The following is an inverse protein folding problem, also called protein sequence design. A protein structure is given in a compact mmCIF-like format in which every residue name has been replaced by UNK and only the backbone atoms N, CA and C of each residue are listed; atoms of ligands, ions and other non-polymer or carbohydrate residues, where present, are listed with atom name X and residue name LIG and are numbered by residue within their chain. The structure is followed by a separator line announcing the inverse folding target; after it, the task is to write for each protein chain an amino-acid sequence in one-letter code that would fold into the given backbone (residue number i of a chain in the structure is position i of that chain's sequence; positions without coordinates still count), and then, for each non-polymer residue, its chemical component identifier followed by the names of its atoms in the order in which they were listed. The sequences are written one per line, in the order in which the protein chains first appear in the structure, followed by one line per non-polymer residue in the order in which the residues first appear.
data_IF_781148540695
#
_entry.id   IF_781148540695
#
_cell.length_a   1.000
_cell.length_b   1.000
_cell.length_c   1.000
_cell.angle_alpha   90.00
_cell.angle_beta   90.00
_cell.angle_gamma   90.00
#
_symmetry.space_group_name_H-M   'P 1'
#
loop_
_entity.id
_entity.type
_entity.pdbx_description
1 polymer ?
#
# COMPACT_ATOMS: atom_id res chain seq x y z
N UNK A 1 22.62 -30.11 -2.27
CA UNK A 1 22.53 -29.98 -3.73
C UNK A 1 23.96 -29.06 -3.46
N UNK A 2 24.38 -28.95 -4.98
CA UNK A 2 25.79 -27.95 -5.15
C UNK A 2 26.08 -27.33 -5.92
N UNK A 3 26.16 -25.72 -5.86
CA UNK A 3 25.64 -24.60 -6.93
C UNK A 3 26.95 -24.29 -6.47
N UNK A 4 27.94 -23.30 -7.43
CA UNK A 4 29.07 -22.70 -8.21
C UNK A 4 29.75 -23.08 -6.52
N UNK A 5 29.85 -24.30 -6.40
CA UNK A 5 31.11 -24.78 -5.84
C UNK A 5 30.64 -24.87 -4.15
N UNK A 6 29.54 -24.32 -3.53
CA UNK A 6 29.11 -24.25 -2.27
C UNK A 6 28.07 -25.50 -2.53
N UNK A 7 28.22 -26.14 -1.29
CA UNK A 7 27.36 -27.11 -0.74
C UNK A 7 26.24 -26.32 -0.21
N UNK A 8 24.71 -26.78 0.05
CA UNK A 8 23.41 -26.43 0.58
C UNK A 8 22.43 -28.07 0.66
N UNK A 9 22.54 -27.78 2.01
CA UNK A 9 21.78 -29.12 2.61
C UNK A 9 20.37 -29.26 2.56
N UNK A 10 20.01 -30.33 2.43
CA UNK A 10 18.35 -30.41 1.42
C UNK A 10 17.16 -29.72 3.00
N UNK A 11 16.29 -29.05 2.17
CA UNK A 11 15.68 -28.27 3.04
C UNK A 11 15.96 -26.46 2.91
N UNK A 12 17.15 -25.89 2.26
CA UNK A 12 17.60 -24.93 2.55
C UNK A 12 16.88 -23.93 1.76
N UNK A 13 17.05 -22.89 1.49
CA UNK A 13 16.59 -21.90 0.17
C UNK A 13 17.82 -20.46 0.61
N UNK A 14 17.86 -20.13 -0.97
CA UNK A 14 18.91 -18.82 -0.43
C UNK A 14 18.80 -18.42 -2.06
N UNK A 15 19.17 -17.20 -2.28
CA UNK A 15 19.37 -15.67 -3.40
C UNK A 15 20.29 -15.74 -3.52
N UNK A 16 21.04 -15.14 -4.79
CA UNK A 16 22.12 -14.81 -5.47
C UNK A 16 21.62 -13.17 -4.91
N UNK A 17 23.38 -12.79 -4.75
CA UNK A 17 23.39 -11.29 -4.64
C UNK A 17 22.96 -10.16 -6.10
N UNK A 18 23.05 -11.12 -6.74
CA UNK A 18 22.47 -10.08 -8.48
C UNK A 18 21.34 -9.99 -8.68
N UNK A 19 20.94 -11.44 -8.12
CA UNK A 19 19.01 -11.65 -8.29
C UNK A 19 18.91 -12.01 -7.08
N UNK A 20 18.23 -10.68 -6.11
CA UNK A 20 17.67 -11.20 -5.02
C UNK A 20 16.15 -11.37 -4.78
N UNK A 21 15.71 -11.73 -6.33
CA UNK A 21 14.24 -12.32 -6.42
C UNK A 21 14.41 -13.76 -6.89
N UNK A 22 15.29 -14.00 -7.21
CA UNK A 22 15.75 -15.46 -7.74
C UNK A 22 15.88 -16.17 -6.45
N UNK A 23 15.08 -17.34 -6.14
CA UNK A 23 15.06 -17.98 -4.59
C UNK A 23 15.18 -19.39 -5.33
N UNK A 24 16.34 -20.07 -4.62
CA UNK A 24 16.45 -21.57 -5.36
C UNK A 24 16.64 -22.22 -3.65
N UNK A 25 15.97 -23.13 -4.39
CA UNK A 25 15.48 -23.96 -3.03
C UNK A 25 15.97 -25.51 -3.15
N UNK A 26 16.81 -26.23 -2.13
CA UNK A 26 17.24 -27.45 -2.49
C UNK A 26 16.62 -28.37 -1.71
N UNK A 27 15.90 -29.73 -2.63
CA UNK A 27 15.17 -30.75 -2.06
C UNK A 27 15.62 -31.79 -2.47
N UNK A 28 15.90 -32.76 -1.68
CA UNK A 28 16.40 -34.28 -2.24
C UNK A 28 17.67 -34.42 -3.03
N UNK A 29 18.32 -33.13 -2.99
CA UNK A 29 19.41 -32.82 -3.93
C UNK A 29 19.21 -32.36 -5.37
N UNK A 30 17.68 -31.98 -5.78
CA UNK A 30 17.09 -31.44 -6.80
C UNK A 30 17.03 -29.56 -6.44
N UNK A 31 18.13 -28.62 -7.24
CA UNK A 31 17.52 -27.43 -6.92
C UNK A 31 16.48 -26.71 -7.75
N UNK A 32 15.29 -26.36 -7.52
CA UNK A 32 14.04 -25.66 -7.76
C UNK A 32 14.42 -24.17 -7.82
N UNK A 33 13.95 -23.77 -8.66
CA UNK A 33 14.10 -21.85 -9.06
C UNK A 33 12.60 -21.45 -8.82
N UNK A 34 12.25 -20.49 -7.98
CA UNK A 34 11.31 -19.40 -8.10
C UNK A 34 11.22 -17.93 -8.47
N UNK A 35 10.56 -17.45 -8.47
CA UNK A 35 10.92 -15.83 -8.90
C UNK A 35 9.82 -15.37 -7.76
N UNK A 36 10.41 -14.59 -6.69
CA UNK A 36 9.41 -13.33 -6.03
C UNK A 36 8.82 -12.39 -7.49
N UNK A 37 7.63 -11.99 -6.71
CA UNK A 37 7.08 -11.12 -7.55
C UNK A 37 6.13 -10.39 -6.75
N UNK A 38 6.54 -9.15 -6.52
CA UNK A 38 6.36 -8.38 -5.14
C UNK A 38 5.05 -7.48 -5.76
N UNK A 39 3.99 -7.50 -4.88
CA UNK A 39 3.06 -6.43 -4.94
C UNK A 39 3.52 -5.36 -4.19
N UNK A 40 3.15 -3.99 -4.86
CA UNK A 40 3.51 -2.58 -4.64
C UNK A 40 2.85 -1.56 -5.25
N UNK A 41 1.47 -1.51 -4.18
CA UNK A 41 -0.11 -0.51 -4.50
C UNK A 41 0.53 0.69 -4.12
N UNK A 42 1.78 1.07 -4.99
CA UNK A 42 1.61 2.55 -4.91
C UNK A 42 2.03 3.23 -6.01
N UNK A 43 2.41 4.77 -6.36
CA UNK A 43 2.27 5.44 -7.17
C UNK A 43 3.98 5.43 -7.42
N UNK A 44 4.50 5.76 -6.82
CA UNK A 44 6.04 5.98 -6.76
C UNK A 44 6.82 4.98 -5.72
N UNK A 45 7.24 3.61 -5.90
CA UNK A 45 7.51 3.02 -5.21
C UNK A 45 9.31 3.03 -5.33
N UNK A 46 10.15 3.19 -4.21
CA UNK A 46 11.53 3.71 -3.68
C UNK A 46 11.98 2.41 -4.36
N UNK A 47 12.81 2.25 -4.84
CA UNK A 47 14.10 0.76 -5.62
C UNK A 47 14.20 0.00 -4.46
N UNK A 48 14.39 -1.48 -4.04
CA UNK A 48 14.66 -2.06 -3.22
C UNK A 48 15.94 -1.38 -2.29
N UNK A 49 16.79 -1.61 -1.30
CA UNK A 49 17.76 -1.50 -0.85
C UNK A 49 19.04 -2.76 -1.30
N UNK A 50 19.99 -2.79 -1.26
CA UNK A 50 21.08 -3.43 -1.87
C UNK A 50 20.70 -4.84 -1.06
N UNK A 51 20.69 -5.91 -2.21
CA UNK A 51 20.34 -6.95 -1.53
C UNK A 51 18.66 -7.70 -1.42
N UNK A 52 18.19 -6.60 -1.44
CA UNK A 52 16.41 -7.12 -0.93
C UNK A 52 15.61 -6.93 -2.60
N UNK A 53 14.88 -8.21 -3.42
CA UNK A 53 14.06 -8.11 -4.05
C UNK A 53 12.87 -6.60 -4.25
N UNK A 54 12.11 -6.80 -2.99
CA UNK A 54 11.40 -5.56 -3.52
C UNK A 54 11.06 -4.14 -3.10
N UNK A 55 10.39 -3.35 -3.82
CA UNK A 55 10.59 -1.71 -4.10
C UNK A 55 10.12 -1.50 -2.03
N UNK A 56 10.05 -0.23 -1.77
CA UNK A 56 9.74 -0.05 -0.36
C UNK A 56 8.54 1.43 -1.17
N UNK A 57 7.27 1.39 -0.74
CA UNK A 57 6.28 2.51 -0.57
C UNK A 57 6.89 3.45 1.08
N UNK A 58 7.18 4.38 0.64
CA UNK A 58 7.41 5.43 1.33
C UNK A 58 6.35 6.68 1.09
N UNK A 59 5.40 7.35 2.61
CA UNK A 59 3.97 8.04 2.29
C UNK A 59 3.26 7.88 1.77
N UNK A 60 2.06 8.21 1.90
CA UNK A 60 1.06 7.67 1.19
C UNK A 60 0.46 8.53 0.05
N UNK A 61 -0.36 8.31 -0.46
CA UNK A 61 -0.92 9.63 -1.62
C UNK A 61 -2.09 9.05 -2.05
N UNK A 62 -2.66 10.17 -1.57
CA UNK A 62 -4.64 10.45 -2.52
C UNK A 62 -4.66 10.97 -3.43
N UNK A 63 -5.13 10.88 -4.46
CA UNK A 63 -5.39 12.04 -5.93
C UNK A 63 -3.90 12.60 -6.14
N UNK A 64 -2.97 11.98 -5.86
CA UNK A 64 -1.96 12.90 -6.20
C UNK A 64 -1.27 13.51 -5.49
N UNK A 65 -1.60 13.53 -4.16
CA UNK A 65 -1.48 14.08 -2.82
C UNK A 65 -0.71 14.08 -1.61
N UNK A 66 0.50 14.08 -1.52
CA UNK A 66 0.98 13.01 -0.35
C UNK A 66 0.27 13.63 1.17
N UNK A 67 -0.37 12.49 1.74
CA UNK A 67 -1.18 11.89 3.15
C UNK A 67 -0.14 11.86 3.84
N UNK A 68 0.33 12.67 5.44
CA UNK A 68 0.85 12.23 6.13
C UNK A 68 -0.05 12.05 7.51
N UNK A 69 0.58 11.84 8.85
CA UNK A 69 0.54 11.24 10.01
C UNK A 69 -0.75 12.25 10.49
N UNK A 70 -0.20 13.85 10.48
CA UNK A 70 -0.76 15.16 10.61
C UNK A 70 -1.34 16.08 9.90
N UNK A 71 -1.45 15.53 8.44
CA UNK A 71 -2.83 15.89 7.85
C UNK A 71 -3.38 14.92 7.07
N UNK A 72 -4.58 15.35 7.73
CA UNK A 72 -6.31 14.63 6.83
C UNK A 72 -6.10 14.94 5.62
N UNK A 73 -6.43 14.29 4.55
CA UNK A 73 -6.66 15.08 3.48
C UNK A 73 -7.87 14.33 2.88
N UNK A 74 -9.36 15.43 2.56
CA UNK A 74 -10.21 15.41 2.13
C UNK A 74 -10.66 15.14 0.61
N UNK A 75 -10.74 13.85 0.22
CA UNK A 75 -11.23 13.70 -1.23
C UNK A 75 -11.74 14.86 -2.03
N UNK A 76 -10.92 14.89 -3.21
CA UNK A 76 -11.66 15.90 -4.04
C UNK A 76 -12.96 15.47 -5.20
N UNK A 77 -12.97 13.92 -5.02
CA UNK A 77 -14.23 14.23 -5.12
C UNK A 77 -15.75 13.14 -4.71
N UNK A 78 -14.68 13.04 -3.15
CA UNK A 78 -15.81 13.07 -2.04
C UNK A 78 -15.50 13.85 -0.58
N UNK A 79 -16.21 14.90 -0.41
CA UNK A 79 -15.66 15.74 0.75
C UNK A 79 -16.13 14.90 2.05
N UNK A 80 -16.90 13.79 2.21
CA UNK A 80 -16.78 12.57 3.57
C UNK A 80 -15.74 11.65 3.32
N UNK A 81 -14.69 11.55 2.87
CA UNK A 81 -14.05 10.77 2.68
C UNK A 81 -12.62 11.16 3.43
N UNK A 82 -11.92 11.08 4.38
CA UNK A 82 -10.97 11.43 5.28
C UNK A 82 -9.78 10.60 4.87
N UNK A 83 -9.04 10.51 4.59
CA UNK A 83 -7.79 9.81 4.56
C UNK A 83 -6.64 10.25 5.46
N UNK A 84 -6.04 9.29 6.41
CA UNK A 84 -4.95 9.73 7.12
C UNK A 84 -3.05 8.32 6.43
N UNK A 85 -2.46 8.91 6.81
CA UNK A 85 -0.86 7.95 6.66
C UNK A 85 -0.58 7.81 7.73
N UNK A 86 -0.25 6.52 8.19
CA UNK A 86 0.81 6.26 9.67
C UNK A 86 2.02 5.07 8.90
N UNK A 87 3.08 5.60 9.20
CA UNK A 87 4.10 4.76 8.30
C UNK A 87 3.92 3.67 6.93
N UNK A 88 3.83 4.62 6.36
CA UNK A 88 3.07 3.83 5.26
C UNK A 88 2.27 3.31 4.42
N UNK A 89 1.18 3.15 5.57
CA UNK A 89 -0.41 2.85 5.88
C UNK A 89 -1.07 3.67 5.68
N UNK A 90 -1.96 3.92 4.26
CA UNK A 90 -3.17 4.77 4.06
C UNK A 90 -4.40 4.13 4.81
N UNK A 91 -4.70 5.33 5.88
CA UNK A 91 -6.48 4.24 6.05
C UNK A 91 -7.43 5.97 6.19
N UNK A 92 -8.74 5.20 5.38
CA UNK A 92 -9.47 6.12 4.86
C UNK A 92 -11.14 6.07 5.64
N UNK A 93 -11.60 6.95 5.81
CA UNK A 93 -13.17 7.05 6.72
C UNK A 93 -14.23 8.04 6.35
N UNK A 94 -14.86 7.08 5.83
CA UNK A 94 -16.20 7.65 5.11
C UNK A 94 -17.14 8.35 6.38
N UNK A 95 -17.33 9.32 6.48
CA UNK A 95 -18.08 10.14 7.49
C UNK A 95 -19.51 9.23 6.77
N UNK A 96 -20.44 9.04 7.81
CA UNK A 96 -22.12 9.25 7.20
C UNK A 96 -22.37 10.22 8.06
N UNK A 97 -23.42 10.89 6.73
CA UNK A 97 -24.18 12.23 7.53
C UNK A 97 -25.57 12.24 7.99
N UNK A 98 -25.84 12.60 9.18
CA UNK A 98 -26.46 12.23 10.06
C UNK A 98 -28.15 12.52 9.14
N UNK A 99 -29.38 11.70 9.73
CA UNK A 99 -30.85 11.86 9.34
C UNK A 99 -31.08 13.43 10.06
N UNK A 100 -31.80 13.90 8.79
CA UNK A 100 -32.13 15.61 8.34
C UNK A 100 -33.59 15.27 9.26
N UNK A 101 -33.94 16.08 9.55
CA UNK A 101 -35.31 16.35 10.35
C UNK A 101 -36.17 17.40 9.88
N UNK A 102 -36.11 17.23 8.55
CA UNK A 102 -36.98 18.62 8.18
C UNK A 102 -37.21 18.41 6.68
N UNK A 103 -38.43 19.16 6.25
CA UNK A 103 -38.77 18.66 4.53
C UNK A 103 -37.97 19.07 3.75
N UNK A 104 -37.54 18.09 2.42
CA UNK A 104 -36.53 18.20 1.67
C UNK A 104 -36.24 19.36 1.09
N UNK A 105 -37.20 20.29 1.07
CA UNK A 105 -37.13 21.74 0.40
C UNK A 105 -36.59 22.67 1.55
N UNK A 106 -35.82 22.26 2.21
CA UNK A 106 -35.34 23.17 3.75
C UNK A 106 -33.79 22.61 4.25
N UNK A 107 -33.35 21.37 2.58
CA UNK A 107 -31.93 20.69 2.89
C UNK A 107 -31.52 21.32 1.84
N UNK A 108 -30.14 21.76 2.92
CA UNK A 108 -29.12 22.70 1.99
C UNK A 108 -27.49 21.87 1.87
N UNK A 109 -27.19 22.02 0.89
CA UNK A 109 -25.59 21.05 0.75
C UNK A 109 -24.91 22.54 -0.13
N UNK A 110 -24.49 22.95 1.11
CA UNK A 110 -22.84 24.17 0.36
C UNK A 110 -21.86 23.35 -0.61
N UNK A 111 -21.13 23.73 -1.32
CA UNK A 111 -20.25 23.10 -2.44
C UNK A 111 -19.00 23.02 -1.26
N UNK A 112 -18.05 21.59 -1.26
CA UNK A 112 -17.17 21.27 -0.79
C UNK A 112 -17.35 20.64 1.01
N UNK A 113 -18.58 21.05 0.92
CA UNK A 113 -19.77 20.02 2.61
C UNK A 113 -19.27 18.89 2.48
N UNK A 114 -19.06 18.15 3.58
CA UNK A 114 -19.41 16.83 3.75
C UNK A 114 -21.32 16.46 3.45
N UNK A 115 -21.46 16.97 4.83
CA UNK A 115 -22.83 16.84 4.42
C UNK A 115 -24.60 18.21 4.84
N UNK A 116 -24.95 17.54 4.11
CA UNK A 116 -26.12 18.61 4.27
C UNK A 116 -26.72 19.18 5.50
N UNK A 117 -27.36 20.55 6.03
CA UNK A 117 -27.53 20.71 7.16
C UNK A 117 -29.20 21.18 6.51
N UNK A 118 -30.18 21.49 7.69
CA UNK A 118 -31.86 22.34 7.69
C UNK A 118 -31.65 23.51 7.32
N UNK A 119 -32.05 24.44 6.96
CA UNK A 119 -32.04 25.74 6.74
C UNK A 119 -33.70 26.37 6.64
#
# INVERSE_FOLDING_TARGET
CTRNGVQHASGTEWTEANDPCRILTCRAGVITESKLRCYTPCTNPIPPPPGQCCPVCTGCYVNGQKVTADRTVTTTEDPCVTCRCNSGRLTCAKQACPVLHCPSSRIVHEPGDCCPHCK
#
